data_IF_793690267107
#
_entry.id   IF_793690267107
#
_cell.length_a   1.000
_cell.length_b   1.000
_cell.length_c   1.000
_cell.angle_alpha   90.00
_cell.angle_beta   90.00
_cell.angle_gamma   90.00
#
_symmetry.space_group_name_H-M   'P 1'
#
loop_
_entity.id
_entity.type
_entity.pdbx_description
1 polymer ?
#
# COMPACT_ATOMS: atom_id res chain seq x y z
N UNK A 1 43.06 36.83 -12.95
CA UNK A 1 42.07 36.82 -13.79
C UNK A 1 40.93 35.60 -13.81
N UNK A 2 40.06 35.61 -12.28
CA UNK A 2 39.20 34.48 -12.37
C UNK A 2 38.10 35.04 -12.48
N UNK A 3 37.43 35.01 -13.64
CA UNK A 3 35.29 35.07 -13.64
C UNK A 3 35.02 34.23 -13.87
N UNK A 4 34.32 33.30 -13.15
CA UNK A 4 33.30 32.85 -13.32
C UNK A 4 32.77 32.27 -12.04
N UNK A 5 32.23 33.13 -11.06
CA UNK A 5 30.66 32.51 -9.78
C UNK A 5 29.64 33.01 -10.03
N UNK A 6 29.49 31.55 -11.10
CA UNK A 6 27.79 31.11 -11.39
C UNK A 6 26.92 31.43 -9.52
N UNK A 7 25.88 32.51 -9.75
CA UNK A 7 25.02 32.04 -8.76
C UNK A 7 23.92 31.13 -8.98
N UNK A 8 24.30 30.22 -7.86
CA UNK A 8 23.17 29.29 -7.73
C UNK A 8 22.00 30.08 -7.15
N UNK A 9 20.60 29.85 -7.31
CA UNK A 9 19.66 30.45 -7.28
C UNK A 9 18.89 29.52 -6.04
N UNK A 10 18.83 30.59 -5.11
CA UNK A 10 18.63 30.08 -3.83
C UNK A 10 16.55 30.09 -4.10
N UNK A 11 16.26 28.61 -4.02
CA UNK A 11 14.86 28.42 -4.11
C UNK A 11 14.24 28.62 -2.58
N UNK A 12 13.80 29.42 -2.28
CA UNK A 12 13.14 29.72 -0.94
C UNK A 12 11.91 28.93 -0.88
N UNK A 13 11.89 27.65 -0.12
CA UNK A 13 11.00 27.14 0.21
C UNK A 13 9.97 27.48 1.06
N UNK A 14 9.07 28.05 0.34
CA UNK A 14 7.55 28.77 1.41
C UNK A 14 7.25 27.51 1.85
N UNK A 15 7.32 27.62 2.65
CA UNK A 15 6.53 26.19 3.82
C UNK A 15 5.48 27.04 4.36
N UNK A 16 4.35 26.69 3.82
CA UNK A 16 2.97 27.48 3.73
C UNK A 16 2.23 26.42 5.35
N UNK A 17 2.48 27.03 6.51
CA UNK A 17 1.24 26.41 6.96
C UNK A 17 0.03 26.77 6.82
N UNK A 18 -0.35 25.69 6.14
CA UNK A 18 -1.97 25.86 6.33
C UNK A 18 -2.99 25.08 7.40
N UNK A 19 -2.92 26.12 8.37
CA UNK A 19 -3.78 26.04 9.59
C UNK A 19 -5.36 25.11 8.87
N UNK A 20 -5.16 24.37 8.92
CA UNK A 20 -6.53 23.13 8.88
C UNK A 20 -6.99 22.64 10.31
N UNK A 21 -8.25 23.58 10.65
CA UNK A 21 -8.76 23.04 11.66
C UNK A 21 -9.08 21.65 11.39
N UNK A 22 -8.81 20.98 11.74
CA UNK A 22 -9.03 19.13 11.84
C UNK A 22 -10.04 18.76 13.07
N UNK A 23 -11.08 19.80 13.59
CA UNK A 23 -11.42 19.04 14.89
C UNK A 23 -12.79 19.08 14.90
N UNK A 24 -13.65 18.94 13.77
CA UNK A 24 -15.14 19.04 13.74
C UNK A 24 -15.80 19.20 12.62
N UNK A 25 -15.67 18.36 11.33
CA UNK A 25 -16.56 17.78 10.39
C UNK A 25 -16.64 16.25 10.53
N UNK A 26 -17.83 15.68 10.28
CA UNK A 26 -17.90 14.09 10.14
C UNK A 26 -16.95 13.55 9.07
N UNK A 27 -16.20 12.27 9.11
CA UNK A 27 -15.40 12.31 8.79
C UNK A 27 -15.82 10.77 7.62
N UNK A 28 -16.13 11.74 6.38
CA UNK A 28 -16.48 11.35 5.61
C UNK A 28 -15.64 11.03 4.07
N UNK A 29 -15.25 10.06 3.99
CA UNK A 29 -14.13 10.00 2.46
C UNK A 29 -14.46 11.23 1.78
N UNK A 30 -14.17 12.40 1.04
CA UNK A 30 -14.45 13.09 0.07
C UNK A 30 -13.00 13.49 -0.49
N UNK A 31 -13.44 14.48 -1.59
CA UNK A 31 -12.64 15.02 -2.61
C UNK A 31 -11.56 16.51 -2.00
N UNK A 32 -11.72 16.65 -0.85
CA UNK A 32 -11.89 17.67 0.03
C UNK A 32 -10.07 17.91 -0.29
N UNK A 33 -9.24 17.11 -0.20
CA UNK A 33 -8.30 17.21 -0.38
C UNK A 33 -7.40 17.67 -1.90
N UNK A 34 -8.00 16.69 -2.53
CA UNK A 34 -7.71 16.41 -4.00
C UNK A 34 -8.42 18.89 -4.57
N UNK A 35 -9.37 18.88 -4.06
CA UNK A 35 -9.78 19.69 -4.54
C UNK A 35 -9.10 21.03 -3.75
N UNK A 36 -8.67 20.82 -2.72
CA UNK A 36 -7.70 21.73 -2.31
C UNK A 36 -5.87 22.18 -2.94
N UNK A 37 -5.42 20.65 -3.21
CA UNK A 37 -4.68 20.88 -4.19
C UNK A 37 -4.74 21.32 -5.95
N UNK A 38 -5.72 21.26 -6.19
CA UNK A 38 -6.27 21.83 -7.79
C UNK A 38 -5.92 23.22 -7.61
N UNK A 39 -6.92 23.85 -5.97
CA UNK A 39 -6.39 25.17 -6.22
C UNK A 39 -5.28 25.81 -6.02
N UNK A 40 -4.47 25.22 -5.21
CA UNK A 40 -3.17 25.56 -5.46
C UNK A 40 -2.16 25.58 -6.94
N UNK A 41 -2.77 25.10 -7.92
CA UNK A 41 -2.42 24.51 -9.39
C UNK A 41 -2.25 23.17 -9.39
N UNK A 42 -2.20 22.43 -8.59
CA UNK A 42 -1.85 20.72 -8.74
C UNK A 42 -2.91 20.05 -9.90
N UNK A 43 -2.36 19.19 -10.97
CA UNK A 43 -3.34 18.76 -11.85
C UNK A 43 -3.01 17.22 -11.58
N UNK A 44 -2.63 16.41 -11.37
CA UNK A 44 -2.57 14.78 -11.46
C UNK A 44 -1.99 14.47 -10.10
N UNK A 45 -2.96 14.57 -9.30
CA UNK A 45 -2.68 14.23 -7.60
C UNK A 45 -2.86 12.60 -7.75
N UNK A 46 -2.15 12.13 -7.19
CA UNK A 46 -1.85 10.46 -6.63
C UNK A 46 -2.16 10.36 -5.10
N UNK A 47 -2.74 9.37 -4.96
CA UNK A 47 -3.36 8.63 -3.93
C UNK A 47 -2.61 7.86 -3.54
N UNK A 48 -2.04 7.55 -2.44
CA UNK A 48 -0.83 6.12 -2.24
C UNK A 48 -1.76 5.55 -0.66
N UNK A 49 -1.33 4.40 -0.84
CA UNK A 49 -1.63 3.92 0.42
C UNK A 49 -1.31 1.92 0.20
N UNK A 50 -0.87 1.13 1.50
CA UNK A 50 -1.04 0.17 1.57
C UNK A 50 -1.87 -1.29 2.11
N UNK A 51 -1.72 -2.09 1.83
CA UNK A 51 -2.20 -3.70 2.60
C UNK A 51 -1.50 -4.58 3.13
N UNK A 52 -1.51 -5.00 4.40
CA UNK A 52 -0.50 -6.25 4.67
C UNK A 52 0.12 -5.81 5.93
N UNK A 53 0.42 -4.70 6.21
CA UNK A 53 1.93 -4.08 6.82
C UNK A 53 1.62 -5.32 8.30
N UNK A 54 0.41 -5.85 8.66
CA UNK A 54 0.69 -6.47 9.91
C UNK A 54 0.40 -7.67 10.07
N UNK A 55 0.10 -8.21 8.40
CA UNK A 55 0.32 -10.03 8.20
C UNK A 55 1.15 -10.55 8.75
N UNK A 56 1.55 -11.46 8.61
CA UNK A 56 2.56 -12.84 9.36
C UNK A 56 3.38 -13.29 8.21
N UNK A 57 2.15 -13.50 7.10
CA UNK A 57 2.12 -13.68 5.54
C UNK A 57 2.25 -13.16 4.26
N UNK A 58 3.36 -13.36 3.66
CA UNK A 58 3.54 -13.27 1.90
C UNK A 58 4.06 -11.42 2.37
N UNK A 59 3.49 -10.63 0.93
CA UNK A 59 3.64 -8.67 0.65
C UNK A 59 3.27 -8.48 1.40
N UNK A 60 3.77 -7.09 1.86
CA UNK A 60 3.19 -5.83 1.84
C UNK A 60 2.99 -5.37 -0.07
N UNK A 61 1.79 -5.31 0.19
CA UNK A 61 1.20 -4.38 -1.36
C UNK A 61 1.13 -2.71 -1.05
N UNK A 62 1.32 -1.86 -1.79
CA UNK A 62 0.73 -0.92 -2.25
C UNK A 62 0.58 -0.36 -3.74
N UNK A 63 -0.53 0.67 -3.48
CA UNK A 63 -0.79 1.32 -5.03
C UNK A 63 -0.80 2.49 -4.98
N UNK A 64 -0.95 3.04 -5.92
CA UNK A 64 -0.50 4.50 -6.26
C UNK A 64 -1.65 4.70 -7.55
N UNK A 65 -2.92 5.70 -7.52
CA UNK A 65 -3.84 5.99 -8.06
C UNK A 65 -4.02 7.61 -8.52
N UNK A 66 -4.25 7.98 -9.56
CA UNK A 66 -4.80 9.37 -10.52
C UNK A 66 -5.87 9.42 -10.34
N UNK A 67 -6.96 9.36 -10.12
CA UNK A 67 -8.34 9.63 -10.46
C UNK A 67 -8.69 10.72 -11.08
N UNK A 68 -9.59 10.34 -12.25
CA UNK A 68 -9.68 11.71 -13.37
C UNK A 68 -11.09 12.27 -12.58
N UNK A 69 -10.71 13.33 -12.50
CA UNK A 69 -11.84 14.42 -12.07
C UNK A 69 -12.77 14.75 -12.57
N UNK A 70 -13.20 14.10 -13.81
CA UNK A 70 -14.62 14.30 -14.95
C UNK A 70 -15.35 12.72 -14.32
N UNK A 71 -14.82 11.53 -14.09
CA UNK A 71 -15.22 10.14 -13.67
C UNK A 71 -15.61 10.37 -12.53
N UNK A 72 -16.63 10.70 -11.81
CA UNK A 72 -16.61 10.06 -10.41
C UNK A 72 -16.85 8.34 -9.93
N UNK A 73 -16.45 8.31 -9.05
CA UNK A 73 -16.27 6.94 -8.51
C UNK A 73 -17.31 6.93 -7.24
N UNK A 74 -18.61 6.55 -7.14
CA UNK A 74 -18.76 6.56 -6.30
C UNK A 74 -19.02 5.48 -5.11
N UNK A 75 -18.71 5.69 -3.62
CA UNK A 75 -18.45 4.48 -2.44
C UNK A 75 -17.41 4.73 -2.31
N UNK A 76 -16.33 5.26 -3.18
CA UNK A 76 -15.12 4.94 -1.91
C UNK A 76 -14.86 5.57 -0.60
N UNK A 77 -14.03 4.78 0.00
CA UNK A 77 -14.31 4.67 1.45
C UNK A 77 -12.87 3.53 1.94
N UNK A 78 -12.89 3.82 3.09
CA UNK A 78 -11.44 2.76 4.28
C UNK A 78 -12.03 1.41 3.29
N UNK A 79 -10.89 0.63 2.68
CA UNK A 79 -11.17 -0.41 2.17
C UNK A 79 -11.83 -1.74 3.53
N UNK A 80 -11.31 -1.25 4.97
CA UNK A 80 -11.63 -2.57 5.95
C UNK A 80 -13.26 -2.30 5.84
N UNK A 81 -13.64 -1.15 5.49
CA UNK A 81 -15.31 -1.03 6.09
C UNK A 81 -15.89 -1.29 4.84
N UNK A 82 -15.36 -1.65 3.91
CA UNK A 82 -15.96 -2.45 2.84
C UNK A 82 -16.69 -3.65 2.75
N UNK A 83 -17.59 -4.63 1.88
CA UNK A 83 -17.91 -5.73 2.06
C UNK A 83 -16.97 -6.26 0.48
N UNK A 84 -16.46 -7.23 0.78
CA UNK A 84 -15.27 -7.83 -0.58
C UNK A 84 -16.09 -7.80 -2.02
N UNK A 85 -17.22 -8.38 -1.93
CA UNK A 85 -17.61 -8.03 -3.34
C UNK A 85 -17.79 -6.53 -3.38
N UNK A 86 -18.04 -5.80 -2.71
CA UNK A 86 -18.10 -3.79 -2.98
C UNK A 86 -16.50 -3.26 -3.34
N UNK A 87 -15.66 -4.26 -2.91
CA UNK A 87 -14.11 -3.76 -3.00
C UNK A 87 -13.84 -3.84 -4.21
N UNK A 88 -14.18 -5.58 -5.12
CA UNK A 88 -14.07 -5.70 -6.56
C UNK A 88 -14.69 -5.25 -7.31
N UNK A 89 -15.86 -4.67 -7.03
CA UNK A 89 -16.91 -3.84 -7.94
C UNK A 89 -16.03 -2.82 -8.23
N UNK A 90 -15.36 -1.68 -6.76
CA UNK A 90 -15.05 -0.51 -6.94
C UNK A 90 -13.54 -0.55 -7.09
N UNK A 91 -12.53 -1.87 -7.22
CA UNK A 91 -11.74 -1.92 -7.95
C UNK A 91 -11.69 -2.00 -9.68
N UNK A 92 -12.69 -2.45 -9.98
CA UNK A 92 -13.10 -2.84 -11.43
C UNK A 92 -13.20 -0.78 -12.06
N UNK A 93 -14.08 -0.35 -11.29
CA UNK A 93 -14.34 0.94 -11.38
C UNK A 93 -13.18 1.90 -11.57
N UNK A 94 -12.08 2.03 -10.75
CA UNK A 94 -10.93 2.43 -10.44
C UNK A 94 -10.02 2.14 -11.74
N UNK A 95 -9.44 0.77 -12.03
CA UNK A 95 -8.81 0.42 -13.23
C UNK A 95 -10.03 1.17 -14.47
N UNK A 96 -11.05 0.80 -14.71
CA UNK A 96 -11.62 1.86 -15.62
C UNK A 96 -11.67 2.87 -15.95
N UNK A 97 -11.75 3.89 -14.83
CA UNK A 97 -12.16 5.10 -15.00
C UNK A 97 -10.81 6.12 -14.23
N UNK A 98 -9.90 5.40 -13.86
CA UNK A 98 -8.44 6.03 -13.04
C UNK A 98 -7.92 6.54 -14.35
N UNK A 99 -7.11 7.96 -14.34
CA UNK A 99 -6.44 8.36 -15.27
C UNK A 99 -5.26 7.64 -15.27
N UNK A 100 -4.20 7.20 -14.09
CA UNK A 100 -3.52 6.45 -14.36
C UNK A 100 -3.20 5.15 -13.03
N UNK A 101 -2.88 4.00 -12.78
CA UNK A 101 -2.83 3.80 -11.58
C UNK A 101 -1.91 2.30 -11.62
N UNK A 102 -1.30 2.18 -10.39
CA UNK A 102 -0.13 0.76 -10.45
C UNK A 102 -0.13 0.66 -8.87
N UNK A 103 0.04 -1.08 -8.87
CA UNK A 103 0.35 -1.82 -7.53
C UNK A 103 1.96 -2.59 -7.92
N UNK A 104 2.29 -2.40 -6.44
CA UNK A 104 3.61 -2.75 -6.47
C UNK A 104 3.86 -3.96 -5.25
N UNK A 105 4.58 -4.86 -4.77
CA UNK A 105 4.74 -5.68 -3.62
C UNK A 105 5.96 -5.90 -3.75
N UNK A 106 6.30 -5.99 -2.26
CA UNK A 106 7.54 -6.21 -1.29
C UNK A 106 7.30 -7.73 -0.69
N UNK A 107 8.58 -8.64 -1.18
CA UNK A 107 8.20 -10.03 -0.61
C UNK A 107 8.75 -9.90 1.18
N UNK A 108 8.58 -11.27 2.01
CA UNK A 108 8.46 -11.49 2.79
C UNK A 108 9.87 -11.52 3.76
N UNK A 109 11.22 -11.77 2.57
CA UNK A 109 12.11 -11.88 2.37
C UNK A 109 13.16 -10.21 2.77
N UNK A 110 12.95 -9.46 2.01
CA UNK A 110 12.69 -7.84 1.95
C UNK A 110 12.18 -7.74 3.44
N UNK A 111 10.92 -7.69 3.38
CA UNK A 111 10.43 -7.37 4.69
C UNK A 111 11.43 -7.58 6.31
N UNK A 112 11.70 -8.69 5.97
CA UNK A 112 12.44 -9.72 7.08
C UNK A 112 13.83 -8.45 7.36
N UNK A 113 14.63 -8.28 5.68
CA UNK A 113 15.69 -7.47 5.62
C UNK A 113 15.56 -6.16 6.31
N UNK A 114 14.70 -5.55 5.74
CA UNK A 114 14.71 -3.93 6.08
C UNK A 114 13.44 -3.67 7.47
N UNK A 115 12.39 -4.05 7.88
CA UNK A 115 11.54 -3.72 8.41
C UNK A 115 10.63 -3.23 8.03
N UNK A 116 9.18 -3.60 8.20
CA UNK A 116 7.99 -3.63 7.61
C UNK A 116 7.49 -2.35 7.42
N UNK A 117 8.34 -1.22 8.30
CA UNK A 117 8.13 0.36 7.64
C UNK A 117 8.92 0.64 6.37
N UNK A 118 10.24 0.57 6.24
CA UNK A 118 10.99 0.78 5.17
C UNK A 118 10.03 -0.14 3.77
N UNK A 119 9.70 -1.44 4.24
CA UNK A 119 9.54 -2.42 3.10
C UNK A 119 7.76 -1.85 2.65
N UNK A 120 6.90 -1.04 3.46
CA UNK A 120 5.90 0.23 2.90
C UNK A 120 6.61 1.10 2.33
N UNK A 121 7.22 1.89 2.50
CA UNK A 121 7.81 2.39 1.65
C UNK A 121 8.79 2.63 0.13
N UNK A 122 8.87 1.55 0.14
CA UNK A 122 9.65 1.07 -1.06
C UNK A 122 8.68 0.93 -2.04
N UNK A 123 7.39 -0.20 -1.23
CA UNK A 123 6.22 -0.79 -2.12
C UNK A 123 5.35 0.48 -2.33
N UNK A 124 5.50 1.65 -1.70
CA UNK A 124 4.31 3.15 -2.36
C UNK A 124 5.88 3.55 -3.33
N UNK A 125 7.10 3.64 -2.93
CA UNK A 125 7.89 4.06 -4.37
C UNK A 125 7.60 3.39 -5.59
N UNK A 126 8.01 2.37 -5.60
CA UNK A 126 7.61 1.35 -6.63
C UNK A 126 5.99 1.13 -6.84
N UNK A 127 5.32 1.69 -6.42
CA UNK A 127 3.81 1.79 -7.23
C UNK A 127 4.06 3.05 -8.12
N UNK A 128 4.40 4.43 -7.05
CA UNK A 128 4.30 6.03 -7.90
C UNK A 128 5.29 5.59 -9.12
N UNK A 129 6.73 4.70 -9.25
CA UNK A 129 7.52 4.38 -10.38
C UNK A 129 6.85 4.31 -11.34
N UNK A 130 5.94 2.99 -11.38
CA UNK A 130 5.15 2.39 -12.38
C UNK A 130 3.98 3.08 -12.82
N UNK A 131 4.02 4.61 -12.45
CA UNK A 131 2.53 5.10 -12.73
C UNK A 131 3.02 5.29 -14.49
N UNK A 132 2.21 5.17 -15.25
CA UNK A 132 1.86 5.72 -16.84
C UNK A 132 2.43 7.40 -16.60
N UNK A 133 1.79 7.32 -15.91
CA UNK A 133 1.38 9.12 -15.65
C UNK A 133 1.82 9.56 -14.26
N UNK A 134 3.05 10.76 -14.52
CA UNK A 134 3.36 11.20 -13.21
C UNK A 134 3.01 11.82 -13.04
N UNK A 135 2.35 11.72 -11.27
CA UNK A 135 1.60 12.91 -10.55
C UNK A 135 2.40 14.36 -10.62
N UNK A 136 2.36 15.51 -9.85
CA UNK A 136 2.25 16.35 -9.51
C UNK A 136 2.51 16.97 -8.11
N UNK A 137 1.26 16.17 -7.61
CA UNK A 137 1.29 16.16 -5.95
C UNK A 137 0.81 14.46 -5.36
N UNK A 138 1.39 14.66 -4.16
CA UNK A 138 1.15 13.09 -3.55
C UNK A 138 0.07 13.40 -2.38
N UNK A 139 -0.98 12.78 -1.83
CA UNK A 139 -1.91 12.37 -0.81
C UNK A 139 -1.54 10.71 -0.34
N UNK A 140 -0.60 10.72 0.75
CA UNK A 140 0.23 9.91 1.39
C UNK A 140 -0.67 8.91 2.75
N UNK A 141 -1.29 8.03 2.84
CA UNK A 141 -1.96 7.57 4.43
C UNK A 141 -0.55 7.51 5.06
N UNK A 142 -0.66 7.98 6.11
CA UNK A 142 0.01 8.19 7.53
C UNK A 142 1.73 8.06 7.78
N UNK A 143 2.49 8.26 6.20
CA UNK A 143 4.04 7.92 5.48
C UNK A 143 4.19 8.93 4.79
N UNK A 144 5.33 9.77 4.53
CA UNK A 144 6.43 9.82 3.64
C UNK A 144 7.38 9.67 2.81
N UNK A 145 7.41 9.73 1.65
CA UNK A 145 8.20 9.08 0.75
C UNK A 145 9.50 10.10 0.06
N UNK A 146 10.60 9.98 -0.52
CA UNK A 146 11.32 10.11 -0.30
C UNK A 146 11.74 10.89 -1.80
N UNK A 147 11.49 11.64 -2.11
CA UNK A 147 10.93 12.20 -3.71
C UNK A 147 10.52 13.36 -4.02
N UNK A 148 11.21 14.12 -4.79
CA UNK A 148 11.01 15.37 -5.22
C UNK A 148 9.87 15.99 -5.55
N UNK A 149 8.49 15.18 -5.29
CA UNK A 149 7.32 15.93 -5.62
C UNK A 149 6.52 16.05 -4.42
N UNK A 150 5.63 17.05 -4.51
CA UNK A 150 5.45 17.94 -3.28
C UNK A 150 4.22 16.94 -2.90
N UNK A 151 4.40 16.65 -1.55
CA UNK A 151 3.52 15.61 -1.08
C UNK A 151 2.71 15.97 0.67
N UNK A 152 1.46 15.19 0.68
CA UNK A 152 0.95 15.76 2.09
C UNK A 152 -0.01 14.44 2.52
N UNK A 153 1.21 13.76 3.67
CA UNK A 153 0.72 13.10 4.72
C UNK A 153 -1.23 13.17 5.40
N UNK A 154 -1.62 11.86 5.10
CA UNK A 154 -3.04 12.29 5.58
C UNK A 154 -3.07 10.93 6.91
N UNK A 155 -3.14 11.16 7.92
CA UNK A 155 -3.55 9.96 9.07
C UNK A 155 -4.85 9.40 8.71
N UNK A 156 -4.94 8.50 8.86
CA UNK A 156 -6.43 7.43 8.37
C UNK A 156 -7.05 8.46 7.21
N UNK A 157 -6.19 8.21 5.99
CA UNK A 157 -6.19 8.67 4.70
C UNK A 157 -7.25 8.29 4.02
N UNK A 158 -7.38 6.93 3.91
CA UNK A 158 -8.26 5.61 2.93
C UNK A 158 -9.59 6.87 3.94
N UNK A 159 -9.61 7.01 4.47
CA UNK A 159 -11.24 7.34 5.23
C UNK A 159 -11.67 8.65 5.47
N UNK A 160 -10.58 9.86 4.49
CA UNK A 160 -10.54 11.14 4.33
C UNK A 160 -10.57 11.61 3.24
N UNK A 161 -9.66 10.97 1.95
CA UNK A 161 -9.23 11.21 0.58
C UNK A 161 -9.81 10.07 -0.38
N UNK A 162 -10.27 10.41 -1.54
CA UNK A 162 -10.95 9.74 -2.42
C UNK A 162 -9.74 8.82 -3.31
N UNK A 163 -9.13 9.65 -3.19
CA UNK A 163 -8.01 9.33 -3.95
C UNK A 163 -6.48 8.00 -2.92
N UNK A 164 -6.72 8.30 -1.93
CA UNK A 164 -6.02 7.68 -0.75
C UNK A 164 -6.85 6.06 -0.90
N UNK A 165 -8.22 6.37 -0.58
CA UNK A 165 -9.36 4.94 -0.98
C UNK A 165 -9.66 4.66 -2.01
N UNK A 166 -8.80 4.84 -3.05
CA UNK A 166 -8.86 3.86 -4.03
C UNK A 166 -7.49 3.83 -4.13
N UNK A 167 -6.36 3.98 -3.96
CA UNK A 167 -5.44 3.31 -3.97
C UNK A 167 -5.06 1.89 -2.49
N UNK A 168 -6.17 2.41 -1.35
CA UNK A 168 -6.53 1.46 -0.68
C UNK A 168 -7.10 0.17 -0.91
N UNK A 169 -8.09 0.35 -1.43
CA UNK A 169 -8.95 -0.71 -2.25
C UNK A 169 -8.18 -1.30 -3.33
N UNK A 170 -7.59 -0.96 -4.16
CA UNK A 170 -6.60 -1.78 -5.31
C UNK A 170 -5.47 -2.71 -4.16
N UNK A 171 -4.83 -1.79 -3.90
CA UNK A 171 -4.02 -3.12 -2.64
C UNK A 171 -4.16 -3.78 -2.11
N UNK A 172 -5.47 -3.66 -1.05
CA UNK A 172 -6.21 -4.36 -0.55
C UNK A 172 -7.12 -5.75 -1.19
N UNK A 173 -7.09 -5.28 -2.40
CA UNK A 173 -8.06 -6.14 -3.36
C UNK A 173 -7.01 -7.10 -4.45
N UNK A 174 -6.03 -6.25 -4.42
CA UNK A 174 -4.60 -7.05 -5.34
C UNK A 174 -4.49 -8.03 -3.77
N UNK A 175 -3.60 -7.62 -2.53
CA UNK A 175 -3.28 -8.71 -1.38
C UNK A 175 -4.01 -9.63 -1.34
N UNK A 176 -5.63 -9.84 -1.48
CA UNK A 176 -6.11 -10.62 -0.94
C UNK A 176 -6.53 -11.74 -1.94
N UNK A 177 -6.45 -11.39 -2.98
CA UNK A 177 -6.27 -12.18 -4.26
C UNK A 177 -4.51 -13.34 -4.45
N UNK A 178 -3.76 -12.46 -3.96
CA UNK A 178 -2.30 -13.13 -3.62
C UNK A 178 -2.16 -14.30 -2.81
N UNK A 179 -3.77 -13.59 -1.10
CA UNK A 179 -3.30 -14.77 -0.11
C UNK A 179 -4.41 -16.00 -0.94
N UNK A 180 -5.25 -15.93 -1.62
CA UNK A 180 -6.14 -16.75 -2.31
C UNK A 180 -5.67 -17.92 -3.16
N UNK A 181 -4.41 -17.27 -3.70
CA UNK A 181 -3.76 -18.05 -4.72
C UNK A 181 -2.47 -18.74 -3.89
N UNK A 182 -2.02 -18.40 -2.64
CA UNK A 182 -0.99 -18.93 -2.04
C UNK A 182 -1.92 -19.79 -0.69
N UNK A 183 -2.79 -19.81 -0.70
CA UNK A 183 -4.07 -20.98 0.38
C UNK A 183 -3.87 -22.30 -0.47
N UNK A 184 -4.21 -21.89 -2.20
CA UNK A 184 -4.00 -23.18 -2.85
C UNK A 184 -2.28 -23.92 -2.97
N UNK A 185 -1.27 -23.07 -2.36
CA UNK A 185 -0.32 -23.81 -1.83
C UNK A 185 0.04 -23.98 -1.13
N UNK A 186 -0.66 -23.43 0.09
CA UNK A 186 -0.01 -23.65 1.54
C UNK A 186 -1.74 -23.75 2.00
N UNK A 187 -2.51 -25.21 1.86
CA UNK A 187 -3.73 -24.98 2.21
C UNK A 187 -3.62 -25.12 3.96
N UNK A 188 -2.46 -25.69 4.88
CA UNK A 188 -2.42 -26.12 6.18
C UNK A 188 -2.80 -24.68 6.78
N UNK A 189 -2.43 -23.52 5.91
CA UNK A 189 -2.64 -22.12 6.69
C UNK A 189 -3.75 -21.75 7.31
N UNK A 190 -4.75 -21.76 5.87
CA UNK A 190 -5.95 -21.19 5.52
C UNK A 190 -5.81 -19.79 5.07
N UNK A 191 -5.35 -19.41 3.97
CA UNK A 191 -4.81 -18.10 4.10
C UNK A 191 -5.98 -17.33 3.38
N UNK A 192 -6.51 -18.20 2.64
CA UNK A 192 -7.90 -17.51 1.68
C UNK A 192 -8.79 -16.78 3.07
N UNK A 193 -9.07 -17.71 3.99
CA UNK A 193 -9.85 -16.82 5.05
C UNK A 193 -9.33 -15.58 5.65
N UNK A 194 -8.27 -15.94 6.57
CA UNK A 194 -7.52 -14.62 7.39
C UNK A 194 -6.58 -13.74 6.61
N UNK A 195 -6.36 -13.74 5.41
CA UNK A 195 -5.60 -13.52 4.78
C UNK A 195 -4.37 -12.71 4.70
N UNK A 196 -3.88 -14.17 5.85
CA UNK A 196 -2.03 -14.12 6.49
C UNK A 196 -2.25 -13.01 8.26
N UNK A 197 -2.95 -12.66 8.39
CA UNK A 197 -3.00 -11.80 9.96
C UNK A 197 -2.46 -12.75 10.40
N UNK A 198 -2.29 -12.55 11.62
CA UNK A 198 -2.16 -13.50 12.90
C UNK A 198 -4.17 -13.16 13.96
N UNK A 199 -4.68 -14.02 13.15
CA UNK A 199 -5.81 -14.76 13.61
C UNK A 199 -5.60 -15.89 15.14
N UNK A 200 -6.29 -16.58 15.48
CA UNK A 200 -6.35 -17.60 16.50
C UNK A 200 -6.18 -19.03 15.43
N UNK A 201 -6.42 -18.87 14.59
CA UNK A 201 -6.53 -20.10 13.83
C UNK A 201 -4.83 -20.37 12.93
N UNK A 202 -4.34 -18.69 12.56
CA UNK A 202 -3.48 -18.76 11.93
C UNK A 202 -2.38 -19.29 12.72
N UNK A 203 -2.03 -18.49 14.02
CA UNK A 203 -1.01 -19.16 15.15
C UNK A 203 -1.27 -20.33 15.05
N UNK A 204 -2.32 -21.17 15.35
CA UNK A 204 -2.33 -22.50 15.59
C UNK A 204 -1.83 -23.25 14.55
N UNK A 205 -2.09 -22.93 13.16
CA UNK A 205 -1.20 -23.52 12.38
C UNK A 205 -0.18 -23.43 12.14
N UNK A 206 0.78 -22.34 12.40
CA UNK A 206 1.85 -21.93 12.70
C UNK A 206 2.99 -22.80 13.78
N UNK A 207 2.13 -23.25 15.08
CA UNK A 207 2.22 -23.92 15.77
C UNK A 207 2.55 -25.27 15.30
N UNK A 208 1.35 -25.86 14.88
CA UNK A 208 1.72 -27.56 14.09
C UNK A 208 2.36 -27.80 13.11
N UNK A 209 2.36 -26.70 12.38
CA UNK A 209 3.54 -26.72 10.75
C UNK A 209 4.85 -26.34 10.64
N UNK A 210 4.71 -25.05 11.54
CA UNK A 210 5.53 -24.46 11.55
C UNK A 210 5.97 -22.96 10.23
N UNK A 211 6.75 -22.12 10.34
CA UNK A 211 6.51 -21.31 9.47
C UNK A 211 7.01 -21.72 8.28
N UNK A 212 6.52 -21.42 7.07
CA UNK A 212 7.12 -21.50 5.86
C UNK A 212 7.73 -20.57 5.14
N UNK A 213 8.42 -20.44 4.07
CA UNK A 213 9.59 -19.38 3.46
C UNK A 213 8.88 -18.13 2.82
N UNK A 214 7.96 -18.23 3.18
CA UNK A 214 6.79 -16.89 3.14
C UNK A 214 6.15 -15.95 4.20
N UNK A 215 6.66 -17.13 5.47
CA UNK A 215 6.05 -15.96 6.40
C UNK A 215 7.37 -14.98 7.24
N UNK A 216 6.93 -13.82 7.57
CA UNK A 216 7.97 -12.88 8.05
C UNK A 216 8.54 -13.47 8.94
N UNK A 217 9.72 -13.70 8.80
CA UNK A 217 10.81 -14.57 10.33
C UNK A 217 11.24 -13.50 11.39
N UNK A 218 11.24 -12.42 10.62
CA UNK A 218 11.21 -11.12 11.90
C UNK A 218 10.23 -10.89 12.29
N UNK A 219 9.13 -11.23 12.06
CA UNK A 219 7.84 -11.14 13.41
C UNK A 219 7.82 -12.03 14.66
N UNK A 220 7.10 -11.62 15.39
CA UNK A 220 7.33 -12.63 17.03
C UNK A 220 6.54 -13.87 16.61
N UNK A 221 5.31 -14.12 16.17
CA UNK A 221 4.43 -14.91 16.68
C UNK A 221 5.55 -16.00 15.52
N UNK A 222 6.06 -15.35 14.39
CA UNK A 222 6.68 -16.61 13.11
C UNK A 222 8.27 -16.67 13.86
N UNK A 223 8.84 -16.41 13.97
CA UNK A 223 10.33 -16.62 14.82
C UNK A 223 9.86 -17.88 16.15
N UNK A 224 8.75 -16.81 16.73
CA UNK A 224 8.60 -18.21 18.10
C UNK A 224 8.49 -19.35 17.92
N UNK A 225 6.89 -19.30 16.59
CA UNK A 225 7.04 -20.67 15.95
C UNK A 225 8.50 -21.71 15.46
N UNK A 226 8.51 -20.92 14.61
CA UNK A 226 10.00 -21.16 14.18
C UNK A 226 10.90 -22.03 15.33
N UNK A 227 11.12 -21.67 16.02
CA UNK A 227 12.32 -22.51 17.11
C UNK A 227 11.16 -23.67 17.69
N UNK A 228 9.81 -24.15 17.59
CA UNK A 228 9.39 -25.31 17.88
C UNK A 228 9.62 -26.50 16.45
N UNK A 229 9.78 -25.77 15.49
CA UNK A 229 9.44 -26.77 14.00
C UNK A 229 11.15 -26.85 13.74
N UNK A 230 12.48 -26.75 14.45
CA UNK A 230 13.64 -26.87 14.48
C UNK A 230 14.06 -28.64 13.78
N UNK A 231 13.09 -29.24 13.78
CA UNK A 231 13.40 -30.45 13.10
C UNK A 231 12.64 -31.02 11.70
N UNK A 232 12.22 -30.10 11.36
CA UNK A 232 11.18 -30.77 10.25
C UNK A 232 11.90 -30.14 8.87
N UNK A 233 12.40 -30.80 7.82
CA UNK A 233 13.00 -30.54 6.33
C UNK A 233 11.97 -29.77 5.72
N UNK A 234 12.21 -28.61 5.18
CA UNK A 234 10.93 -28.27 4.29
C UNK A 234 11.65 -28.51 2.75
N UNK A 235 10.55 -28.64 1.65
CA UNK A 235 11.31 -28.78 0.01
C UNK A 235 10.98 -27.45 -0.33
N UNK A 236 12.23 -26.92 -1.21
CA UNK A 236 12.02 -26.15 -1.93
C UNK A 236 11.13 -25.82 -2.95
N UNK A 237 10.57 -24.05 -2.39
CA UNK A 237 9.28 -23.70 -3.35
C UNK A 237 9.68 -24.32 -4.93
N UNK A 238 8.59 -24.36 -5.53
CA UNK A 238 8.39 -24.14 -7.09
C UNK A 238 8.28 -22.83 -7.22
N UNK A 239 9.47 -21.87 -8.52
CA UNK A 239 9.73 -21.02 -8.36
C UNK A 239 8.57 -20.47 -10.06
N UNK A 240 7.39 -21.37 -10.39
CA UNK A 240 6.52 -20.75 -11.20
C UNK A 240 5.49 -20.51 -10.82
N UNK A 241 5.29 -20.04 -9.91
CA UNK A 241 3.66 -19.14 -9.36
C UNK A 241 4.07 -17.65 -9.11
N UNK A 242 5.01 -16.72 -9.10
CA UNK A 242 5.17 -15.25 -9.14
C UNK A 242 3.70 -15.05 -10.54
N UNK A 243 3.29 -14.52 -10.80
CA UNK A 243 2.45 -14.00 -11.65
C UNK A 243 3.88 -13.06 -12.71
N UNK A 244 3.68 -13.49 -13.82
CA UNK A 244 4.23 -12.98 -14.86
C UNK A 244 4.44 -10.89 -15.00
N UNK A 245 4.86 -10.45 -14.80
CA UNK A 245 4.58 -8.96 -15.58
C UNK A 245 3.81 -8.64 -16.43
N UNK A 246 2.49 -8.39 -16.38
CA UNK A 246 1.49 -8.24 -17.44
C UNK A 246 1.90 -6.29 -17.90
#
# INVERSE_FOLDING_TARGET
MDKYAGRIPRFRFRVLKFGFDDTNMARLCSSRFERAARRLGWTRIAGLDEAGRGALFGPVVAAAVILNPKRRIVGLDDSKKLLPERRTELAERIHEYAVAWAVAEIDAQRIDAWNIYQASRQAMQAALEQLTIQPDYLLIDAMQLDVMIEQKSLIKGDARSVSIAAASILAKTHRDTCMEKWDAVYPQYGLARHKGYATPDHLEALRHHGPSPLHRHSFAPVREAGCWAAGAVQEPLPLEIWPARS
#
